data_IF_112952804707
#
_entry.id   IF_112952804707
#
_cell.length_a   1.000
_cell.length_b   1.000
_cell.length_c   1.000
_cell.angle_alpha   90.00
_cell.angle_beta   90.00
_cell.angle_gamma   90.00
#
_symmetry.space_group_name_H-M   'P 1'
#
loop_
_entity.id
_entity.type
_entity.pdbx_description
1 polymer ?
#
# COMPACT_ATOMS: atom_id res chain seq x y z
N UNK A 1 13.51 8.78 -10.58
CA UNK A 1 12.53 8.94 -10.25
C UNK A 1 11.96 8.93 -11.36
N UNK A 2 10.38 7.58 -12.11
CA UNK A 2 9.60 7.62 -13.28
C UNK A 2 8.60 8.79 -12.84
N UNK A 3 8.59 10.14 -13.46
CA UNK A 3 7.20 10.78 -13.81
C UNK A 3 6.06 9.45 -14.43
N UNK A 4 5.02 9.25 -13.83
CA UNK A 4 3.99 8.27 -14.01
C UNK A 4 2.49 8.62 -14.48
N UNK A 5 1.89 8.97 -15.56
CA UNK A 5 0.25 9.54 -15.18
C UNK A 5 -0.56 8.87 -15.83
N UNK A 6 -1.80 8.57 -15.56
CA UNK A 6 -2.72 7.91 -15.72
C UNK A 6 -4.27 8.47 -15.78
N UNK A 7 -4.95 7.85 -16.62
CA UNK A 7 -6.24 8.67 -17.27
C UNK A 7 -6.00 10.22 -17.57
N UNK A 8 -7.41 10.75 -17.85
CA UNK A 8 -7.34 12.34 -17.94
C UNK A 8 -6.64 13.23 -16.73
N UNK A 9 -5.67 14.26 -17.58
CA UNK A 9 -5.07 15.11 -16.26
C UNK A 9 -5.36 16.19 -17.21
N UNK A 10 -5.28 17.94 -16.68
CA UNK A 10 -5.04 18.67 -16.97
C UNK A 10 -3.34 19.28 -17.52
N UNK A 11 -3.55 20.29 -18.26
CA UNK A 11 -1.95 20.07 -19.23
C UNK A 11 -1.51 21.02 -18.25
N UNK A 12 -1.83 21.84 -17.00
CA UNK A 12 -0.92 22.35 -15.85
C UNK A 12 -1.77 22.04 -14.67
N UNK A 13 -1.50 22.28 -13.66
CA UNK A 13 -1.88 22.21 -12.47
C UNK A 13 -2.55 23.25 -11.67
N UNK A 14 -3.70 22.61 -10.58
CA UNK A 14 -4.49 24.01 -10.03
C UNK A 14 -5.22 25.03 -11.04
N UNK A 15 -5.73 24.08 -12.40
CA UNK A 15 -6.59 24.80 -13.12
C UNK A 15 -8.50 24.26 -12.52
N UNK A 16 -9.18 24.94 -13.95
CA UNK A 16 -10.36 24.24 -13.48
C UNK A 16 -10.43 23.25 -14.49
N UNK A 17 -10.96 22.28 -14.45
CA UNK A 17 -11.16 20.59 -14.80
C UNK A 17 -12.50 20.28 -14.86
N UNK A 18 -12.84 20.23 -15.55
CA UNK A 18 -14.35 19.25 -15.96
C UNK A 18 -14.46 18.31 -16.25
N UNK A 19 -15.56 17.28 -16.11
CA UNK A 19 -16.02 16.49 -16.91
C UNK A 19 -16.80 17.07 -18.24
N UNK A 20 -17.32 15.51 -19.36
CA UNK A 20 -17.79 15.80 -20.06
C UNK A 20 -19.30 17.00 -20.24
N UNK A 21 -19.35 16.52 -18.58
CA UNK A 21 -21.10 17.01 -18.24
C UNK A 21 -20.91 18.07 -17.57
N UNK A 22 -19.84 18.93 -17.90
CA UNK A 22 -19.63 20.51 -16.82
C UNK A 22 -19.51 20.45 -15.18
N UNK A 23 -19.03 18.90 -15.00
CA UNK A 23 -18.75 18.96 -13.58
C UNK A 23 -17.58 18.82 -12.99
N UNK A 24 -17.13 19.45 -12.08
CA UNK A 24 -15.82 19.86 -11.68
C UNK A 24 -15.57 18.74 -11.00
N UNK A 25 -14.19 18.52 -11.63
CA UNK A 25 -13.09 17.13 -10.47
C UNK A 25 -12.26 17.92 -9.53
N UNK A 26 -12.26 17.31 -8.36
CA UNK A 26 -11.46 17.95 -7.12
C UNK A 26 -10.40 17.51 -7.02
N UNK A 27 -9.01 18.55 -7.01
CA UNK A 27 -7.87 18.11 -7.33
C UNK A 27 -7.03 18.06 -5.64
N UNK A 28 -6.23 16.78 -6.03
CA UNK A 28 -5.79 16.40 -4.20
C UNK A 28 -4.27 16.28 -4.11
N UNK A 29 -3.58 16.77 -3.49
CA UNK A 29 -2.04 16.49 -3.57
C UNK A 29 -2.11 16.04 -2.81
N UNK A 30 -1.64 14.57 -3.37
CA UNK A 30 -0.93 13.27 -2.12
C UNK A 30 0.23 13.20 -1.92
N UNK A 31 1.32 13.71 -1.04
CA UNK A 31 2.25 14.08 -1.14
C UNK A 31 2.96 13.18 0.95
N UNK A 32 4.27 13.16 -0.06
CA UNK A 32 4.97 12.98 1.44
C UNK A 32 5.78 14.09 2.39
N UNK A 33 6.01 14.12 3.56
CA UNK A 33 7.42 15.18 4.00
C UNK A 33 7.37 16.65 3.53
N UNK A 34 5.88 16.93 3.80
CA UNK A 34 4.96 18.37 3.49
C UNK A 34 5.71 18.92 2.49
N UNK A 35 5.29 18.26 1.07
CA UNK A 35 5.46 19.06 0.33
C UNK A 35 6.58 19.00 -0.70
N UNK A 36 7.84 18.49 0.45
CA UNK A 36 9.19 18.51 -0.02
C UNK A 36 9.53 16.74 -0.83
N UNK A 37 8.43 15.67 0.05
CA UNK A 37 8.57 14.31 -0.44
C UNK A 37 8.09 14.19 -1.92
N UNK A 38 7.69 12.78 -2.21
CA UNK A 38 7.49 12.11 -3.58
C UNK A 38 5.64 12.49 -2.87
N UNK A 39 5.16 12.70 -4.21
CA UNK A 39 3.54 13.38 -4.40
C UNK A 39 2.92 13.10 -5.87
N UNK A 40 1.70 12.44 -5.74
CA UNK A 40 0.84 12.68 -6.76
C UNK A 40 -0.04 13.59 -7.34
N UNK A 41 -0.55 13.99 -7.71
CA UNK A 41 -1.96 15.17 -8.17
C UNK A 41 -3.03 13.93 -8.41
N UNK A 42 -3.81 14.20 -7.71
CA UNK A 42 -5.25 13.52 -7.77
C UNK A 42 -6.02 13.99 -8.14
N UNK A 43 -7.04 13.75 -8.91
CA UNK A 43 -8.14 14.33 -9.61
C UNK A 43 -9.56 13.43 -9.15
N UNK A 44 -10.58 13.59 -8.24
CA UNK A 44 -11.26 13.24 -7.98
C UNK A 44 -12.62 13.31 -8.11
N UNK A 45 -14.09 12.67 -8.23
CA UNK A 45 -15.48 12.88 -8.69
C UNK A 45 -16.09 13.48 -7.71
N UNK A 46 -15.70 13.37 -6.37
CA UNK A 46 -16.47 13.66 -5.11
C UNK A 46 -15.07 14.61 -4.80
N UNK A 47 -14.94 15.14 -2.93
CA UNK A 47 -14.17 15.44 -2.04
C UNK A 47 -13.70 14.63 -1.49
N UNK A 48 -12.53 13.97 -1.61
CA UNK A 48 -12.16 12.93 -0.45
C UNK A 48 -11.62 13.10 1.03
N UNK A 49 -12.53 14.43 1.61
CA UNK A 49 -12.20 14.97 2.82
C UNK A 49 -14.07 14.47 3.42
N UNK A 50 -14.69 14.21 2.87
CA UNK A 50 -16.11 14.03 2.75
C UNK A 50 -16.07 12.42 4.10
N UNK A 51 -16.54 13.07 5.51
CA UNK A 51 -16.37 12.01 6.65
C UNK A 51 -18.39 12.34 6.85
N UNK A 52 -18.88 11.08 7.02
CA UNK A 52 -20.22 10.96 7.54
C UNK A 52 -20.00 10.92 9.36
N UNK A 53 -19.44 10.10 9.21
CA UNK A 53 -19.80 9.58 10.62
C UNK A 53 -18.20 8.59 11.44
N UNK A 54 -18.07 8.61 12.52
CA UNK A 54 -16.69 7.94 13.08
C UNK A 54 -17.77 6.76 14.08
N UNK A 55 -17.19 5.76 13.82
CA UNK A 55 -17.36 4.37 14.31
C UNK A 55 -16.27 4.51 15.93
N UNK A 56 -17.08 3.62 16.56
CA UNK A 56 -16.41 3.26 18.33
C UNK A 56 -14.64 3.00 17.93
N UNK A 57 -13.89 3.75 18.00
CA UNK A 57 -12.35 2.70 17.94
C UNK A 57 -12.34 1.73 18.22
N UNK A 58 -11.36 0.80 17.62
CA UNK A 58 -11.21 -1.21 18.51
C UNK A 58 -9.29 -0.52 18.05
N UNK A 59 -9.10 -1.18 19.66
CA UNK A 59 -7.64 -1.41 19.52
C UNK A 59 -6.83 -2.45 18.83
N UNK A 60 -6.46 -1.98 18.42
CA UNK A 60 -5.13 -3.10 17.55
C UNK A 60 -4.00 -3.17 17.74
N UNK A 61 -3.58 -2.53 18.95
CA UNK A 61 -1.92 -2.72 19.34
C UNK A 61 -1.88 -4.01 19.46
N UNK A 62 -0.48 -4.53 19.08
CA UNK A 62 0.00 -5.57 19.12
C UNK A 62 0.45 -6.04 20.68
N UNK A 63 -0.27 -7.25 21.07
CA UNK A 63 0.59 -7.39 22.39
C UNK A 63 1.42 -8.18 22.35
N UNK A 64 2.57 -7.42 23.42
CA UNK A 64 3.68 -8.17 23.45
C UNK A 64 3.75 -9.55 24.29
N UNK A 65 4.30 -10.21 23.81
CA UNK A 65 4.19 -11.68 24.14
C UNK A 65 5.64 -11.57 24.97
N UNK A 66 6.45 -11.61 24.35
CA UNK A 66 7.39 -11.54 25.04
C UNK A 66 8.74 -10.48 24.83
N UNK A 67 8.79 -9.79 26.07
CA UNK A 67 9.82 -8.58 26.47
C UNK A 67 11.45 -8.55 25.88
N UNK A 68 11.75 -7.79 25.50
CA UNK A 68 13.10 -7.34 25.11
C UNK A 68 13.88 -8.30 25.31
N UNK A 69 14.77 -8.94 24.43
CA UNK A 69 15.15 -9.98 24.49
C UNK A 69 16.34 -10.98 23.94
N UNK A 70 17.33 -11.25 23.85
CA UNK A 70 18.45 -11.36 22.33
C UNK A 70 18.71 -13.22 22.15
N UNK A 71 17.45 -13.99 22.95
CA UNK A 71 16.83 -14.82 22.61
C UNK A 71 17.04 -15.74 21.07
N UNK A 72 17.65 -16.45 20.50
CA UNK A 72 17.71 -16.85 19.18
C UNK A 72 16.03 -17.73 19.21
N UNK A 73 15.87 -17.72 18.19
CA UNK A 73 14.34 -18.14 18.26
C UNK A 73 14.30 -18.42 16.35
N UNK A 74 13.82 -19.59 16.17
CA UNK A 74 12.69 -20.13 15.10
C UNK A 74 11.61 -19.96 15.32
N UNK A 75 10.56 -19.28 14.51
CA UNK A 75 9.23 -18.73 14.18
C UNK A 75 8.78 -19.53 13.30
N UNK A 76 7.80 -20.68 13.75
CA UNK A 76 7.40 -21.51 13.09
C UNK A 76 5.99 -20.85 12.12
N UNK A 77 6.56 -20.05 11.41
CA UNK A 77 5.65 -18.99 10.42
C UNK A 77 4.37 -19.41 10.02
N UNK A 78 4.25 -21.08 9.71
CA UNK A 78 3.75 -21.73 8.50
C UNK A 78 2.30 -21.93 9.42
N UNK A 79 2.62 -22.00 11.03
CA UNK A 79 1.64 -22.22 11.69
C UNK A 79 0.74 -21.73 12.51
N UNK A 80 0.55 -20.17 11.66
CA UNK A 80 -0.01 -18.96 12.29
C UNK A 80 -1.54 -19.70 11.47
N UNK A 81 -2.30 -19.27 12.22
CA UNK A 81 -3.74 -19.98 11.60
C UNK A 81 -4.27 -18.90 10.92
N UNK A 82 -5.12 -19.34 9.67
CA UNK A 82 -5.43 -19.01 8.27
C UNK A 82 -6.63 -17.87 9.25
N UNK A 83 -7.28 -16.51 9.22
CA UNK A 83 -8.49 -16.38 9.37
C UNK A 83 -9.30 -15.95 7.76
N UNK A 84 -10.16 -15.58 7.84
CA UNK A 84 -11.56 -15.45 6.86
C UNK A 84 -10.91 -13.72 6.43
N UNK A 85 -10.88 -12.99 7.10
CA UNK A 85 -10.22 -11.37 6.88
C UNK A 85 -8.95 -10.99 6.81
N UNK A 86 -8.46 -9.88 6.13
CA UNK A 86 -7.26 -9.70 5.72
C UNK A 86 -6.58 -9.19 7.20
N UNK A 87 -7.11 -8.21 7.69
CA UNK A 87 -6.89 -7.51 9.04
C UNK A 87 -6.46 -8.44 9.80
N UNK A 88 -7.38 -9.33 10.05
CA UNK A 88 -7.79 -10.02 11.63
C UNK A 88 -6.55 -11.61 11.48
N UNK A 89 -6.08 -11.65 10.05
CA UNK A 89 -5.13 -12.91 9.97
C UNK A 89 -3.58 -12.26 10.32
N UNK A 90 -3.50 -10.64 10.16
CA UNK A 90 -2.06 -10.23 9.93
C UNK A 90 -1.58 -10.55 11.90
N UNK A 91 -0.50 -11.19 11.95
CA UNK A 91 -0.41 -12.07 12.98
C UNK A 91 1.22 -11.32 12.83
N UNK A 92 1.29 -10.10 13.65
CA UNK A 92 2.61 -9.86 14.21
C UNK A 92 3.50 -10.73 14.66
N UNK A 93 4.79 -10.72 14.90
CA UNK A 93 5.49 -11.66 15.29
C UNK A 93 7.08 -10.95 16.01
N UNK A 94 7.70 -9.51 15.28
CA UNK A 94 8.54 -9.05 15.44
C UNK A 94 8.22 -7.29 15.33
N UNK A 95 8.54 -6.75 16.21
CA UNK A 95 8.14 -5.41 16.44
C UNK A 95 9.06 -4.06 17.12
N UNK A 96 9.47 -3.54 16.40
CA UNK A 96 10.08 -1.85 17.54
C UNK A 96 9.77 -0.62 17.13
N UNK A 97 10.20 0.42 17.46
CA UNK A 97 9.75 1.70 17.17
C UNK A 97 9.84 2.55 16.06
N UNK A 98 10.19 1.71 15.26
CA UNK A 98 10.62 1.79 14.20
C UNK A 98 9.51 0.82 12.50
N UNK A 99 9.66 -0.76 13.34
CA UNK A 99 9.06 -0.95 11.87
C UNK A 99 7.99 -2.43 12.76
N UNK A 100 7.42 -2.96 12.22
CA UNK A 100 6.26 -4.36 12.76
C UNK A 100 6.34 -5.59 11.31
N UNK A 101 6.69 -6.67 11.79
CA UNK A 101 6.82 -7.64 10.93
C UNK A 101 6.12 -8.82 11.52
N UNK A 102 5.31 -9.42 10.38
CA UNK A 102 4.69 -10.45 10.69
C UNK A 102 4.25 -11.42 9.41
N UNK A 103 3.28 -12.29 9.50
CA UNK A 103 2.61 -12.66 8.70
C UNK A 103 0.98 -12.77 8.45
N UNK A 104 0.78 -13.00 7.13
CA UNK A 104 -1.35 -12.80 7.10
C UNK A 104 -1.61 -14.02 6.36
N UNK A 105 -2.20 -14.89 6.59
CA UNK A 105 -3.22 -15.74 5.99
C UNK A 105 -4.86 -15.76 5.75
N UNK A 106 -5.04 -14.95 5.10
CA UNK A 106 -6.52 -14.44 4.83
C UNK A 106 -6.91 -15.41 3.65
N UNK A 107 -8.15 -15.69 4.21
CA UNK A 107 -8.94 -16.88 2.98
C UNK A 107 -9.98 -15.67 2.04
N UNK A 108 -10.18 -14.80 2.35
CA UNK A 108 -11.24 -14.12 1.68
C UNK A 108 -11.08 -12.52 1.16
N UNK A 109 -11.75 -12.13 0.21
CA UNK A 109 -11.39 -11.03 -0.51
C UNK A 109 -11.84 -9.93 0.74
N UNK A 110 -11.10 -8.89 0.74
CA UNK A 110 -11.50 -7.82 1.70
C UNK A 110 -12.85 -7.13 1.15
N UNK A 111 -14.05 -6.96 1.82
CA UNK A 111 -15.26 -5.77 1.64
C UNK A 111 -15.06 -4.84 1.95
N UNK A 112 -14.00 -3.87 2.51
CA UNK A 112 -14.07 -2.94 2.55
C UNK A 112 -12.86 -2.46 2.64
N UNK A 113 -12.88 -1.21 2.16
CA UNK A 113 -11.83 0.01 1.92
C UNK A 113 -10.87 0.26 3.03
N UNK A 114 -9.52 0.01 2.85
CA UNK A 114 -8.68 -0.31 4.04
C UNK A 114 -7.71 1.11 3.77
N UNK A 115 -7.35 2.20 5.12
CA UNK A 115 -5.97 2.79 4.66
C UNK A 115 -5.33 2.78 6.39
N UNK A 116 -4.25 2.46 5.40
CA UNK A 116 -2.95 2.60 6.57
C UNK A 116 -2.22 3.99 6.94
N UNK A 117 -2.88 4.73 8.19
CA UNK A 117 -3.02 6.19 8.25
C UNK A 117 -1.03 6.25 9.09
N UNK A 118 -0.34 5.28 9.70
CA UNK A 118 0.54 4.98 10.16
C UNK A 118 1.87 5.41 9.08
N UNK A 119 1.77 3.95 8.69
CA UNK A 119 2.67 3.62 8.38
C UNK A 119 3.01 2.91 6.53
N UNK A 120 3.92 3.05 6.01
CA UNK A 120 4.21 2.37 5.02
C UNK A 120 4.09 1.02 4.80
N UNK A 121 3.22 0.06 4.07
CA UNK A 121 3.18 -1.09 3.85
C UNK A 121 3.79 -1.87 2.86
N UNK A 122 4.55 -3.02 3.14
CA UNK A 122 5.34 -3.97 2.38
C UNK A 122 4.80 -5.35 2.36
N UNK A 123 3.46 -5.80 1.40
CA UNK A 123 3.64 -7.38 1.18
C UNK A 123 4.10 -8.16 0.04
N UNK A 124 5.07 -9.03 0.92
CA UNK A 124 5.65 -9.93 -0.09
C UNK A 124 4.55 -10.87 0.09
N UNK A 125 4.25 -11.55 -1.34
CA UNK A 125 3.43 -12.54 -1.76
C UNK A 125 4.26 -14.22 -1.34
N UNK A 126 4.08 -14.83 -0.60
CA UNK A 126 4.68 -16.21 -0.15
C UNK A 126 3.88 -17.24 -1.15
N UNK A 127 2.25 -17.40 -0.58
CA UNK A 127 1.61 -18.12 -1.58
C UNK A 127 0.26 -16.89 -1.78
N UNK A 128 -0.16 -17.48 -2.73
CA UNK A 128 -1.53 -16.71 -3.37
C UNK A 128 -1.44 -15.58 -4.61
N UNK A 129 -2.40 -15.36 -4.84
CA UNK A 129 -2.58 -14.30 -5.97
C UNK A 129 -3.93 -13.35 -6.28
N UNK A 130 -3.77 -12.43 -6.69
CA UNK A 130 -5.13 -11.53 -6.84
C UNK A 130 -4.70 -9.68 -7.14
N UNK A 131 -5.59 -9.54 -7.03
CA UNK A 131 -5.93 -7.49 -7.23
C UNK A 131 -5.98 -7.01 -6.02
N UNK A 132 -4.75 -5.91 -5.86
CA UNK A 132 -4.77 -4.73 -5.02
C UNK A 132 -5.52 -3.84 -5.67
N UNK A 133 -6.59 -3.71 -5.52
CA UNK A 133 -7.40 -2.05 -5.72
C UNK A 133 -7.20 -1.11 -5.16
N UNK A 134 -6.97 0.04 -5.82
CA UNK A 134 -6.06 1.16 -5.27
C UNK A 134 -6.92 2.67 -5.69
N UNK A 135 -7.01 3.77 -5.11
CA UNK A 135 -7.75 4.78 -5.97
C UNK A 135 -6.69 5.41 -7.17
N UNK A 136 -5.27 5.37 -7.27
CA UNK A 136 -4.51 5.13 -8.43
C UNK A 136 -4.88 4.23 -9.14
N UNK A 137 -5.54 2.97 -9.33
CA UNK A 137 -5.65 1.81 -10.09
C UNK A 137 -5.23 0.65 -9.58
N UNK A 138 -5.32 -0.64 -10.26
CA UNK A 138 -5.40 -1.95 -10.03
C UNK A 138 -4.07 -2.65 -10.10
N UNK A 139 -3.43 -3.51 -9.69
CA UNK A 139 -2.22 -3.87 -9.31
C UNK A 139 -2.10 -5.25 -8.94
N UNK A 140 -2.23 -6.05 -10.37
CA UNK A 140 -1.77 -6.85 -9.70
C UNK A 140 -0.86 -7.97 -9.60
N UNK A 141 -1.29 -9.44 -8.48
CA UNK A 141 -0.18 -9.67 -7.95
C UNK A 141 0.15 -11.04 -8.22
N UNK A 142 1.20 -11.72 -7.94
CA UNK A 142 1.38 -13.21 -7.78
C UNK A 142 2.53 -13.32 -7.22
N UNK A 143 2.45 -14.66 -6.80
CA UNK A 143 3.81 -15.42 -5.70
C UNK A 143 5.54 -14.72 -6.37
N UNK A 144 6.02 -14.29 -4.78
CA UNK A 144 7.13 -13.01 -5.52
C UNK A 144 7.48 -11.79 -5.19
N UNK A 145 5.93 -11.20 -5.27
CA UNK A 145 5.42 -10.13 -6.19
C UNK A 145 5.93 -9.34 -4.35
N UNK A 146 6.41 -8.08 -4.54
CA UNK A 146 6.77 -7.17 -3.30
C UNK A 146 5.35 -5.83 -3.46
N UNK A 147 4.53 -5.88 -2.89
CA UNK A 147 3.67 -4.69 -3.00
C UNK A 147 4.03 -3.65 -2.18
N UNK A 148 4.40 -2.62 -2.64
CA UNK A 148 5.01 -1.23 -1.53
C UNK A 148 3.74 -0.37 -1.96
N UNK A 149 2.73 -0.42 -0.86
CA UNK A 149 1.60 0.66 -0.26
C UNK A 149 2.17 1.58 0.57
N UNK A 150 2.10 2.57 -0.18
CA UNK A 150 2.46 4.07 0.88
C UNK A 150 1.75 4.38 1.61
N UNK A 151 2.26 4.93 2.65
CA UNK A 151 1.05 5.75 3.59
C UNK A 151 -0.32 6.33 3.68
N UNK A 152 -1.40 5.85 3.70
CA UNK A 152 -2.71 7.38 3.12
C UNK A 152 -3.29 6.60 2.31
N UNK A 153 -2.30 5.31 0.96
CA UNK A 153 -2.91 5.07 -0.10
C UNK A 153 -4.20 3.84 0.66
N UNK A 154 -5.53 4.70 0.25
CA UNK A 154 -6.71 3.61 0.35
C UNK A 154 -6.82 2.33 -0.56
N UNK A 155 -7.41 1.22 -0.19
CA UNK A 155 -6.95 -0.01 -1.12
C UNK A 155 -8.69 -1.40 -0.66
N UNK A 156 -8.31 -1.99 -1.41
CA UNK A 156 -8.89 -3.14 -1.47
C UNK A 156 -8.12 -4.37 -1.68
N UNK A 157 -8.11 -5.85 -1.11
CA UNK A 157 -7.45 -6.68 -1.47
C UNK A 157 -8.55 -7.81 -2.00
N UNK A 158 -8.23 -8.08 -3.57
CA UNK A 158 -9.03 -9.34 -3.83
C UNK A 158 -8.66 -10.46 -4.27
N UNK A 159 -8.41 -11.49 -3.80
CA UNK A 159 -7.85 -12.86 -3.56
C UNK A 159 -8.55 -13.84 -4.74
N UNK A 160 -7.36 -14.63 -5.62
CA UNK A 160 -8.19 -15.52 -6.40
C UNK A 160 -8.36 -16.98 -5.91
N UNK A 161 -7.94 -17.34 -5.04
CA UNK A 161 -7.65 -18.33 -4.48
C UNK A 161 -8.03 -18.06 -2.68
N UNK A 162 -8.59 -18.81 -1.78
CA UNK A 162 -8.59 -19.09 -0.36
C UNK A 162 -6.89 -19.27 0.55
N UNK A 163 -6.24 -19.71 -0.41
CA UNK A 163 -5.03 -20.13 0.38
C UNK A 163 -4.13 -19.15 -0.40
N UNK A 164 -3.59 -18.12 0.56
CA UNK A 164 -3.00 -16.68 0.78
C UNK A 164 -1.98 -16.90 1.83
N UNK A 165 -0.54 -17.03 1.91
CA UNK A 165 0.45 -16.49 3.04
C UNK A 165 0.99 -15.56 2.17
N UNK A 166 1.05 -14.13 3.09
CA UNK A 166 1.73 -12.80 2.80
C UNK A 166 2.63 -12.58 4.05
N UNK A 167 3.96 -12.12 4.02
CA UNK A 167 5.00 -11.78 4.95
C UNK A 167 5.18 -10.13 4.53
N UNK A 168 4.24 -9.57 5.77
CA UNK A 168 4.22 -8.13 5.94
C UNK A 168 4.78 -7.22 6.97
N UNK A 169 5.39 -5.87 6.28
CA UNK A 169 6.01 -5.17 7.14
C UNK A 169 5.12 -3.79 7.07
N UNK A 170 4.93 -3.15 8.21
CA UNK A 170 4.56 -1.92 8.37
C UNK A 170 5.79 -1.10 8.89
N UNK A 171 6.22 0.10 8.14
CA UNK A 171 7.52 0.84 8.36
C UNK A 171 6.97 2.37 8.79
N UNK A 172 7.27 2.65 9.51
CA UNK A 172 6.72 4.10 10.01
C UNK A 172 7.74 5.43 9.38
N UNK A 173 8.98 4.75 8.94
CA UNK A 173 9.71 4.92 7.69
C UNK A 173 9.25 5.10 6.31
N UNK A 174 9.42 6.23 5.43
CA UNK A 174 9.17 5.52 4.07
C UNK A 174 9.76 4.36 3.56
N UNK A 175 9.24 3.14 2.54
CA UNK A 175 9.79 2.28 1.75
C UNK A 175 10.66 3.20 0.37
N UNK A 176 11.68 3.00 0.76
CA UNK A 176 12.61 3.05 -0.73
C UNK A 176 13.37 2.38 -1.53
N UNK A 177 14.21 2.65 -2.73
CA UNK A 177 14.96 1.38 -2.97
C UNK A 177 16.59 2.08 -2.53
N UNK A 178 17.68 1.76 -2.32
CA UNK A 178 18.47 1.80 -1.68
C UNK A 178 19.08 2.80 -2.03
N UNK A 179 20.03 3.71 -1.12
CA UNK A 179 20.70 4.73 -1.67
C UNK A 179 21.68 4.26 -2.57
N UNK A 180 22.37 3.28 -1.95
CA UNK A 180 23.16 3.09 -3.08
C UNK A 180 23.87 2.12 -4.11
N UNK A 181 22.12 1.94 -4.64
CA UNK A 181 21.87 1.67 -6.50
C UNK A 181 21.16 2.98 -6.58
N UNK A 182 21.04 4.51 -6.19
CA UNK A 182 20.46 5.51 -7.23
C UNK A 182 21.61 6.32 -6.82
N UNK A 183 21.81 6.81 -8.37
CA UNK A 183 22.22 8.22 -8.20
C UNK A 183 21.51 9.53 -8.01
N UNK A 184 22.23 10.37 -7.56
CA UNK A 184 21.47 12.19 -7.36
C UNK A 184 20.26 12.61 -7.85
N UNK A 185 19.42 11.75 -9.04
CA UNK A 185 18.40 12.36 -9.44
C UNK A 185 17.57 10.85 -9.25
N UNK A 186 18.06 10.11 -8.75
CA UNK A 186 16.82 9.03 -8.33
C UNK A 186 16.89 7.76 -9.27
N UNK A 187 17.92 7.46 -10.72
CA UNK A 187 17.33 6.24 -11.42
C UNK A 187 18.81 5.52 -10.86
N UNK A 188 18.14 4.20 -11.43
CA UNK A 188 18.67 3.33 -10.52
C UNK A 188 20.43 3.19 -11.38
N UNK A 189 21.05 2.80 -10.61
CA UNK A 189 22.25 2.46 -11.49
C UNK A 189 22.77 1.00 -12.11
N UNK A 190 23.37 1.18 -13.32
CA UNK A 190 23.72 0.11 -13.76
C UNK A 190 24.00 -1.35 -13.25
N UNK A 191 24.41 -1.17 -11.66
CA UNK A 191 24.54 -2.39 -11.13
C UNK A 191 23.92 -2.48 -9.88
N UNK A 192 22.58 -2.01 -10.39
CA UNK A 192 21.40 -2.13 -9.40
C UNK A 192 20.98 -3.62 -9.27
N UNK A 193 20.68 -4.61 -8.54
CA UNK A 193 19.91 -5.92 -8.46
C UNK A 193 18.67 -5.79 -9.61
N UNK A 194 18.18 -4.54 -9.81
CA UNK A 194 16.45 -4.73 -10.24
C UNK A 194 16.85 -3.07 -10.97
N UNK A 195 16.11 -3.02 -12.16
CA UNK A 195 16.18 -1.59 -13.04
C UNK A 195 14.55 -0.74 -12.58
N UNK A 196 14.43 -0.01 -13.28
CA UNK A 196 12.95 0.12 -13.50
C UNK A 196 11.98 -0.12 -14.23
N UNK A 197 12.64 -1.32 -14.98
CA UNK A 197 11.36 -2.20 -15.85
C UNK A 197 10.72 -3.29 -15.15
N UNK A 198 11.63 -3.23 -13.92
CA UNK A 198 11.09 -4.24 -12.97
C UNK A 198 9.72 -3.69 -12.11
N UNK A 199 9.77 -2.33 -12.19
CA UNK A 199 8.85 -1.62 -11.15
C UNK A 199 7.40 -1.73 -12.01
N UNK A 200 6.71 -2.25 -11.70
CA UNK A 200 5.45 -2.72 -12.39
C UNK A 200 4.45 -1.58 -11.56
N UNK A 201 3.33 -0.47 -12.05
CA UNK A 201 2.73 0.26 -11.69
C UNK A 201 1.31 0.10 -12.09
N UNK A 202 0.59 0.48 -11.23
CA UNK A 202 -0.87 0.34 -10.88
C UNK A 202 -1.36 0.36 -12.12
N UNK A 203 -2.33 -0.27 -12.96
CA UNK A 203 -3.25 -0.04 -14.23
C UNK A 203 -4.62 1.02 -14.33
N UNK A 204 -4.42 1.67 -15.13
CA UNK A 204 -5.80 2.27 -14.79
C UNK A 204 -7.15 1.55 -14.84
N UNK A 205 -8.14 2.63 -14.06
CA UNK A 205 -9.16 1.83 -14.22
C UNK A 205 -10.49 3.17 -13.82
N UNK A 206 -10.99 2.95 -15.02
CA UNK A 206 -12.29 4.44 -14.36
C UNK A 206 -12.50 4.36 -13.27
N UNK A 207 -13.19 5.65 -12.87
CA UNK A 207 -13.77 5.98 -11.78
C UNK A 207 -15.03 5.51 -11.58
N UNK A 208 -15.12 4.39 -10.19
CA UNK A 208 -16.47 3.96 -10.20
C UNK A 208 -17.16 4.70 -9.03
N UNK A 209 -18.51 5.34 -9.52
CA UNK A 209 -19.16 6.35 -8.06
C UNK A 209 -20.43 4.74 -7.30
N UNK A 210 -19.49 4.94 -6.46
CA UNK A 210 -19.99 3.64 -5.30
C UNK A 210 -20.27 4.51 -3.90
#
# INVERSE_FOLDING_TARGET
>A
MRYHQSGKVPQKRHTIFKSEDEQFYYEQLFGTEGFHGISSLLYHIHRPTQIKSISEPKDVTPKIAVEKNVTPRMFKGMNVIAEDDFLDSRKVLMLNNDLKMGLAKPRKSSEYFYKNAECDELLFIHEGNGTLKTFVGNLDFSVGDYLIIPRGTIYQIDFKEEKNVIFFVEAHSPIYTPKRYRNEFGQLLEHSPFCERDIIVPSFVEPKDE
#
